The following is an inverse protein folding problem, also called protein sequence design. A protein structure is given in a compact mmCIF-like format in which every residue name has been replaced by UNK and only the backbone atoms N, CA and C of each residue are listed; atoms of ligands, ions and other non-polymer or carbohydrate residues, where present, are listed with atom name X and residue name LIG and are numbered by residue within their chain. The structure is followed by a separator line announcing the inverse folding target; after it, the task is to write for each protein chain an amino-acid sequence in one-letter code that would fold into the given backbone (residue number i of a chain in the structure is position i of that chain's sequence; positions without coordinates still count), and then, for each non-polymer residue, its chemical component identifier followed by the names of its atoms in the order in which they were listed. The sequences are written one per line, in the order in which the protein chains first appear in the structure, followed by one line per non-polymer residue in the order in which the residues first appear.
data_IF_253280501923
#
_entry.id   IF_253280501923
#
_cell.length_a   1.000
_cell.length_b   1.000
_cell.length_c   1.000
_cell.angle_alpha   90.00
_cell.angle_beta   90.00
_cell.angle_gamma   90.00
#
_symmetry.space_group_name_H-M   'P 1'
#
loop_
_entity.id
_entity.type
_entity.pdbx_description
1 polymer ?
#
# COMPACT_ATOMS: atom_id res chain seq x y z
N UNK A 1 1.78 63.11 -22.09
CA UNK A 1 2.35 62.20 -22.72
C UNK A 1 3.21 61.17 -22.01
N UNK A 2 3.00 60.12 -22.87
CA UNK A 2 2.31 59.93 -24.56
C UNK A 2 3.56 58.89 -24.92
N UNK A 3 3.15 57.89 -25.13
CA UNK A 3 4.29 57.14 -26.02
C UNK A 3 3.50 55.61 -26.74
N UNK A 4 2.83 55.69 -27.73
CA UNK A 4 2.03 54.65 -28.21
C UNK A 4 3.18 53.45 -28.30
N UNK A 5 3.15 52.02 -28.44
CA UNK A 5 3.76 51.17 -29.46
C UNK A 5 2.63 50.23 -29.52
N UNK A 6 2.48 50.30 -30.85
CA UNK A 6 1.43 49.40 -31.64
C UNK A 6 2.01 47.97 -32.00
N UNK A 7 1.40 47.13 -31.92
CA UNK A 7 1.36 45.92 -32.96
C UNK A 7 0.66 44.36 -32.15
N UNK A 8 -0.29 44.70 -32.21
CA UNK A 8 -0.94 43.57 -33.90
C UNK A 8 -0.47 42.52 -33.94
N UNK A 9 -1.42 41.54 -33.09
CA UNK A 9 -1.67 40.30 -33.77
C UNK A 9 -0.70 39.30 -34.81
N UNK A 10 -0.72 38.44 -34.29
CA UNK A 10 -0.25 36.88 -34.77
C UNK A 10 -1.06 36.15 -33.81
N UNK A 11 -2.34 35.69 -34.05
CA UNK A 11 -2.99 34.83 -33.44
C UNK A 11 -2.63 33.60 -34.47
N UNK A 12 -1.23 32.74 -34.20
CA UNK A 12 -1.09 31.47 -34.21
C UNK A 12 -0.23 30.27 -33.76
N UNK A 13 -0.63 29.54 -33.24
CA UNK A 13 -0.41 27.77 -32.16
C UNK A 13 0.71 28.94 -31.08
N UNK A 14 0.19 28.60 -29.96
CA UNK A 14 1.21 29.02 -28.71
C UNK A 14 -0.30 27.80 -27.77
N UNK A 15 0.70 26.84 -27.26
CA UNK A 15 0.11 25.42 -27.00
C UNK A 15 -0.25 25.75 -25.26
N UNK A 16 -1.19 25.28 -25.07
CA UNK A 16 -2.31 25.26 -23.61
C UNK A 16 -0.91 25.55 -22.03
N UNK A 17 0.16 25.32 -22.09
CA UNK A 17 1.51 25.53 -21.64
C UNK A 17 1.66 27.03 -21.32
N UNK A 18 0.93 28.16 -22.10
CA UNK A 18 1.67 29.30 -21.72
C UNK A 18 0.22 30.33 -20.87
N UNK A 19 -0.83 29.81 -20.44
CA UNK A 19 -2.21 29.74 -20.00
C UNK A 19 -1.34 29.74 -18.39
N UNK A 20 -0.72 28.90 -18.19
CA UNK A 20 -0.08 28.53 -17.09
C UNK A 20 1.21 29.04 -16.13
N UNK A 21 1.74 29.85 -17.10
CA UNK A 21 2.78 30.57 -16.68
C UNK A 21 2.11 32.19 -16.32
N UNK A 22 0.95 32.81 -17.42
CA UNK A 22 0.35 34.13 -16.57
C UNK A 22 -0.38 33.97 -15.76
N UNK A 23 -0.02 32.80 -14.63
CA UNK A 23 -0.70 33.17 -13.41
C UNK A 23 0.41 33.35 -11.92
N UNK A 24 1.90 33.46 -12.94
CA UNK A 24 3.03 33.94 -11.79
C UNK A 24 3.58 35.05 -11.32
N UNK A 25 2.64 35.91 -12.27
CA UNK A 25 3.13 37.35 -11.77
C UNK A 25 2.78 38.16 -11.03
N UNK A 26 1.27 37.63 -10.88
CA UNK A 26 0.46 38.99 -9.82
C UNK A 26 0.55 38.71 -8.08
N UNK A 27 1.55 38.99 -7.51
CA UNK A 27 1.39 39.34 -6.09
C UNK A 27 2.71 39.00 -5.30
N UNK A 28 3.19 40.57 -5.71
CA UNK A 28 4.74 41.17 -4.80
C UNK A 28 3.89 42.41 -4.39
N UNK A 29 2.97 42.67 -2.99
CA UNK A 29 3.03 43.63 -2.19
C UNK A 29 3.01 43.24 -1.23
N UNK A 30 3.68 43.76 -0.22
CA UNK A 30 4.03 43.37 1.47
C UNK A 30 2.60 43.44 2.12
N UNK A 31 2.63 42.31 3.17
CA UNK A 31 1.65 41.71 3.87
C UNK A 31 1.89 40.28 4.67
N UNK A 32 2.23 40.36 5.55
CA UNK A 32 2.50 39.06 6.31
C UNK A 32 1.45 38.01 5.71
N UNK A 33 2.05 36.93 4.96
CA UNK A 33 0.96 35.95 4.44
C UNK A 33 0.25 35.71 5.14
N UNK A 34 -1.13 35.80 5.38
CA UNK A 34 -2.03 34.47 6.30
C UNK A 34 -2.03 33.56 6.06
N UNK A 35 -1.90 33.08 4.99
CA UNK A 35 -1.84 31.49 4.76
C UNK A 35 -0.36 30.78 5.00
N UNK A 36 0.69 31.77 5.23
CA UNK A 36 1.43 30.82 5.81
C UNK A 36 1.65 30.55 7.55
N UNK A 37 1.01 31.12 8.15
CA UNK A 37 0.41 30.41 9.09
C UNK A 37 -0.54 29.24 9.58
N UNK A 38 -1.09 28.89 8.63
CA UNK A 38 -2.62 28.18 8.70
C UNK A 38 -1.61 26.99 7.80
N UNK A 39 -0.84 27.17 7.08
CA UNK A 39 -0.02 25.84 6.39
C UNK A 39 0.84 25.28 7.03
N UNK A 40 2.21 25.55 7.80
CA UNK A 40 2.17 24.57 8.93
C UNK A 40 1.84 23.72 9.50
N UNK A 41 0.50 24.02 10.67
CA UNK A 41 0.06 23.10 11.15
C UNK A 41 -0.37 21.98 10.56
N UNK A 42 -1.14 22.48 9.28
CA UNK A 42 -1.77 21.40 8.37
C UNK A 42 -0.49 20.72 7.98
N UNK A 43 0.38 20.52 7.39
CA UNK A 43 1.97 19.92 7.04
C UNK A 43 2.10 18.88 7.94
N UNK A 44 2.17 19.23 9.69
CA UNK A 44 2.46 19.07 10.68
C UNK A 44 1.70 17.83 11.26
N UNK A 45 -0.03 18.05 10.96
CA UNK A 45 -1.24 17.23 11.44
C UNK A 45 -0.93 15.69 9.97
N UNK A 46 -1.02 16.68 9.06
CA UNK A 46 -0.84 15.16 7.83
C UNK A 46 0.24 14.27 7.49
N UNK A 47 1.49 14.89 7.92
CA UNK A 47 2.81 13.96 8.57
C UNK A 47 2.36 12.87 9.82
N UNK A 48 1.91 13.31 10.59
CA UNK A 48 1.18 12.63 11.81
C UNK A 48 0.15 11.31 11.45
N UNK A 49 -0.67 11.73 10.64
CA UNK A 49 -1.36 11.19 10.66
C UNK A 49 -1.06 9.88 9.35
N UNK A 50 -0.58 10.43 7.97
CA UNK A 50 0.09 9.63 7.36
C UNK A 50 1.05 8.62 8.21
N UNK A 51 1.99 8.26 9.08
CA UNK A 51 2.77 7.58 10.20
C UNK A 51 2.01 7.00 10.60
N UNK A 52 0.40 7.45 11.23
CA UNK A 52 -0.17 6.28 11.73
C UNK A 52 -0.82 5.37 11.06
N UNK A 53 -1.10 5.79 10.08
CA UNK A 53 -2.17 5.25 8.81
C UNK A 53 -0.72 4.54 8.82
N UNK A 54 0.37 4.47 8.57
CA UNK A 54 1.39 3.66 8.24
C UNK A 54 1.53 2.34 8.44
N UNK A 55 1.98 2.74 10.57
CA UNK A 55 1.46 1.70 11.22
C UNK A 55 0.23 1.16 11.03
N UNK A 56 -0.93 1.74 11.49
CA UNK A 56 -1.83 0.71 11.03
C UNK A 56 -1.99 -0.41 10.40
N UNK A 57 -1.83 0.43 9.00
CA UNK A 57 -1.86 -0.83 7.51
C UNK A 57 -0.53 -1.89 8.11
N UNK A 58 0.94 -1.16 8.44
CA UNK A 58 1.31 -2.36 8.40
C UNK A 58 0.78 -3.37 9.89
N UNK A 59 0.43 -3.13 10.63
CA UNK A 59 -0.57 -4.18 11.73
C UNK A 59 -1.73 -4.89 11.45
N UNK A 60 -2.28 -3.95 10.31
CA UNK A 60 -3.70 -5.19 9.32
C UNK A 60 -2.76 -6.13 9.10
N UNK A 61 -1.29 -6.13 8.01
CA UNK A 61 -1.04 -7.13 6.96
C UNK A 61 -1.05 -8.87 7.96
N UNK A 62 0.07 -8.88 9.38
CA UNK A 62 -0.32 -9.99 9.99
C UNK A 62 -1.71 -10.15 9.81
N UNK A 63 -2.61 -9.59 9.88
CA UNK A 63 -4.18 -10.28 10.21
C UNK A 63 -5.04 -10.62 9.05
N UNK A 64 -4.13 -10.58 7.87
CA UNK A 64 -4.81 -11.03 6.62
C UNK A 64 -5.57 -10.37 5.83
N UNK A 65 -5.65 -8.74 6.13
CA UNK A 65 -6.20 -7.67 5.77
C UNK A 65 -5.48 -6.69 5.03
N UNK A 66 -6.37 -5.85 4.21
CA UNK A 66 -5.43 -5.58 2.48
C UNK A 66 -4.61 -4.10 3.50
N UNK A 67 -3.67 -4.20 4.14
CA UNK A 67 -3.20 -3.65 4.77
C UNK A 67 -2.29 -2.37 3.83
N UNK A 68 -1.46 -3.07 2.65
CA UNK A 68 -0.48 -2.52 2.04
C UNK A 68 -1.14 -2.01 1.34
N UNK A 69 -2.61 -2.20 0.69
CA UNK A 69 -3.72 -1.17 -0.07
C UNK A 69 -3.97 0.09 0.84
N UNK A 70 -3.95 0.08 2.10
CA UNK A 70 -4.19 0.80 3.24
C UNK A 70 -2.98 1.89 3.21
N UNK A 71 -1.60 1.44 3.32
CA UNK A 71 -1.10 2.26 2.74
C UNK A 71 -0.44 3.32 1.67
N UNK A 72 -0.89 2.64 0.42
CA UNK A 72 -1.09 3.29 -0.89
C UNK A 72 -1.86 3.96 -1.03
N UNK A 73 -3.15 3.46 -0.37
CA UNK A 73 -4.39 4.90 -0.27
C UNK A 73 -4.02 6.05 0.75
N UNK A 74 -3.42 5.75 1.52
CA UNK A 74 -2.80 6.65 2.65
C UNK A 74 -1.70 7.95 2.02
N UNK A 75 -1.08 7.54 1.24
CA UNK A 75 0.33 7.56 0.62
C UNK A 75 -0.61 8.50 -0.58
N UNK A 76 -1.05 8.19 -1.41
CA UNK A 76 -2.16 8.97 -2.52
C UNK A 76 -2.65 9.82 -2.14
N UNK A 77 -3.14 9.79 -0.63
CA UNK A 77 -4.19 10.99 -0.15
C UNK A 77 -3.43 11.99 0.31
N UNK A 78 -2.11 11.76 1.04
CA UNK A 78 -1.06 12.59 1.31
C UNK A 78 -0.71 13.27 0.39
N UNK A 79 -0.04 12.66 -0.96
CA UNK A 79 0.37 13.25 -1.90
C UNK A 79 -0.73 14.38 -2.89
N UNK A 80 -2.02 14.22 -3.03
CA UNK A 80 -3.03 15.03 -3.46
C UNK A 80 -3.11 16.32 -2.63
N UNK A 81 -3.38 15.95 -0.64
CA UNK A 81 -3.35 17.23 -0.07
C UNK A 81 -2.38 17.95 0.14
N UNK A 82 -1.10 17.44 0.11
CA UNK A 82 0.14 18.05 -0.17
C UNK A 82 0.99 18.44 -1.56
N UNK A 83 0.27 19.62 -2.06
CA UNK A 83 0.89 19.40 -3.75
C UNK A 83 2.34 19.78 -3.77
N UNK A 84 3.15 20.52 -2.94
CA UNK A 84 4.53 20.68 -2.76
C UNK A 84 5.26 19.78 -1.76
N UNK A 85 4.58 18.44 -1.44
CA UNK A 85 5.11 17.78 -1.02
C UNK A 85 6.12 16.55 -1.94
N UNK A 86 7.08 15.79 -1.54
CA UNK A 86 8.14 15.31 -1.98
C UNK A 86 8.19 14.09 -2.79
N UNK A 87 6.58 13.77 -2.37
CA UNK A 87 6.32 12.11 -3.16
C UNK A 87 5.76 12.74 -4.99
N UNK A 88 6.53 12.31 -5.33
CA UNK A 88 6.65 12.77 -6.83
C UNK A 88 5.76 11.29 -7.61
N UNK A 89 4.95 11.47 -9.18
CA UNK A 89 4.24 10.34 -9.19
C UNK A 89 5.03 8.72 -9.81
N UNK A 90 6.18 9.13 -9.92
CA UNK A 90 7.23 7.68 -9.58
C UNK A 90 7.29 7.34 -8.52
N UNK A 91 7.68 7.74 -7.63
CA UNK A 91 7.71 7.42 -6.04
C UNK A 91 5.90 6.58 -6.02
N UNK A 92 4.88 7.02 -6.28
CA UNK A 92 3.54 6.44 -6.16
C UNK A 92 3.71 5.32 -7.21
N UNK A 93 4.23 5.11 -8.31
CA UNK A 93 4.33 3.99 -9.53
C UNK A 93 5.00 3.22 -8.95
N UNK A 94 6.60 3.50 -8.00
CA UNK A 94 6.92 2.30 -7.76
C UNK A 94 6.15 1.22 -6.48
N UNK A 95 5.75 2.07 -5.81
CA UNK A 95 4.69 1.60 -4.31
C UNK A 95 3.82 0.74 -4.74
N UNK A 96 2.71 1.40 -5.50
CA UNK A 96 1.72 0.38 -6.40
C UNK A 96 2.46 -0.88 -7.19
N UNK A 97 3.50 -0.64 -7.60
CA UNK A 97 3.80 -1.99 -8.40
C UNK A 97 4.58 -3.09 -7.15
N UNK A 98 5.27 -2.60 -6.08
CA UNK A 98 5.45 -3.17 -4.73
C UNK A 98 4.30 -3.68 -4.40
N UNK A 99 3.20 -2.88 -4.14
CA UNK A 99 2.06 -3.29 -3.65
C UNK A 99 1.68 -4.72 -4.54
N UNK A 100 1.24 -4.73 -5.34
CA UNK A 100 0.65 -5.49 -6.34
C UNK A 100 2.02 -6.98 -6.57
N UNK A 101 3.44 -7.16 -6.61
CA UNK A 101 3.94 -7.82 -6.38
C UNK A 101 4.45 -8.64 -4.93
N UNK A 102 3.92 -7.77 -3.62
CA UNK A 102 3.91 -8.49 -2.75
C UNK A 102 2.57 -9.27 -2.58
N UNK A 103 1.44 -8.66 -3.05
CA UNK A 103 0.20 -9.90 -3.42
C UNK A 103 0.03 -10.61 -4.13
N UNK A 104 0.96 -10.56 -5.30
CA UNK A 104 1.05 -11.71 -6.28
C UNK A 104 2.47 -12.86 -5.43
N UNK A 105 3.18 -12.33 -4.62
CA UNK A 105 3.94 -13.35 -3.73
C UNK A 105 3.24 -14.14 -2.83
N UNK A 106 2.19 -13.16 -2.55
CA UNK A 106 1.93 -14.48 -0.93
C UNK A 106 0.61 -15.48 -1.73
N UNK A 107 0.15 -15.07 -2.71
CA UNK A 107 -0.53 -16.13 -3.79
C UNK A 107 0.51 -17.18 -3.90
N UNK A 108 1.61 -16.91 -4.76
CA UNK A 108 2.55 -17.62 -4.98
C UNK A 108 3.22 -18.55 -3.92
N UNK A 109 3.81 -17.73 -2.33
CA UNK A 109 3.97 -18.81 -1.79
C UNK A 109 3.39 -19.65 -0.73
N UNK A 110 1.84 -19.31 -0.62
CA UNK A 110 0.78 -19.61 -0.35
C UNK A 110 0.64 -20.97 -1.02
N UNK A 111 0.18 -21.03 -2.34
CA UNK A 111 0.60 -22.05 -3.43
C UNK A 111 1.47 -23.24 -3.26
N UNK A 112 2.60 -22.65 -3.78
CA UNK A 112 3.76 -22.99 -3.51
C UNK A 112 4.49 -23.91 -2.86
N UNK A 113 4.22 -23.48 -1.43
CA UNK A 113 4.01 -24.24 0.21
C UNK A 113 3.53 -25.63 -0.03
N UNK A 114 2.13 -25.41 -0.06
CA UNK A 114 0.94 -26.06 -0.55
C UNK A 114 1.85 -27.31 -1.25
N UNK A 115 1.93 -27.25 -2.13
CA UNK A 115 2.29 -28.31 -3.44
C UNK A 115 3.87 -29.08 -2.98
N UNK A 116 4.26 -28.09 -2.04
CA UNK A 116 6.13 -29.10 -1.53
C UNK A 116 5.52 -29.53 -0.75
N UNK A 117 4.68 -29.68 0.10
CA UNK A 117 4.42 -31.01 0.82
C UNK A 117 3.31 -31.69 0.23
N UNK A 118 3.78 -31.85 -1.08
CA UNK A 118 2.62 -32.57 -1.54
C UNK A 118 1.01 -32.69 -1.78
N UNK A 119 0.79 -31.46 -1.52
CA UNK A 119 -0.29 -31.08 -1.91
C UNK A 119 -0.94 -31.17 -3.17
N UNK A 120 -2.60 -31.08 -3.11
CA UNK A 120 -3.07 -30.57 -4.52
C UNK A 120 -3.64 -29.27 -4.65
N UNK A 121 -4.16 -29.07 -5.99
CA UNK A 121 -4.15 -27.71 -6.16
C UNK A 121 -5.15 -27.49 -5.50
N UNK A 122 -6.40 -27.95 -5.03
CA UNK A 122 -7.57 -28.30 -4.07
C UNK A 122 -6.89 -27.61 -2.81
N UNK A 123 -5.96 -28.30 -1.71
CA UNK A 123 -5.45 -28.16 -0.70
C UNK A 123 -4.74 -26.25 -0.81
N UNK A 124 -4.28 -26.05 -1.76
CA UNK A 124 -4.19 -24.22 -2.03
C UNK A 124 -5.62 -23.26 -2.04
N UNK A 125 -6.18 -23.89 -2.43
CA UNK A 125 -7.68 -23.23 -2.23
C UNK A 125 -7.98 -23.36 -1.18
N UNK A 126 -8.39 -24.31 -0.91
CA UNK A 126 -8.63 -24.64 0.56
C UNK A 126 -8.01 -23.87 2.03
N UNK A 127 -6.51 -23.73 1.79
CA UNK A 127 -5.68 -23.24 3.03
C UNK A 127 -6.53 -21.54 2.58
N UNK A 128 -6.20 -20.87 1.76
CA UNK A 128 -7.03 -19.54 1.04
C UNK A 128 -8.70 -19.27 1.74
N UNK A 129 -9.02 -20.20 1.09
CA UNK A 129 -10.86 -20.07 2.01
C UNK A 129 -10.64 -20.15 2.93
N UNK A 130 -9.98 -21.58 3.88
CA UNK A 130 -10.13 -21.60 5.27
C UNK A 130 -9.76 -20.58 5.78
N UNK A 131 -8.46 -19.99 5.70
CA UNK A 131 -8.04 -18.65 6.34
C UNK A 131 -8.50 -17.59 6.05
N UNK A 132 -9.54 -17.26 5.05
CA UNK A 132 -10.57 -16.13 5.01
C UNK A 132 -11.30 -16.04 6.29
N UNK A 133 -11.90 -17.36 6.26
CA UNK A 133 -12.99 -17.46 7.16
C UNK A 133 -12.66 -18.11 8.52
N UNK A 134 -11.88 -18.72 8.65
CA UNK A 134 -11.58 -18.85 10.20
C UNK A 134 -10.99 -17.25 10.27
N UNK A 135 -10.26 -16.16 9.65
CA UNK A 135 -9.97 -14.23 9.95
C UNK A 135 -11.05 -14.04 10.33
N UNK A 136 -12.20 -14.44 9.86
CA UNK A 136 -13.43 -13.56 10.30
C UNK A 136 -13.91 -14.32 11.07
N UNK A 137 -14.68 -15.57 11.52
CA UNK A 137 -14.65 -16.19 12.74
C UNK A 137 -13.92 -15.60 13.89
N UNK A 138 -12.93 -15.35 13.31
CA UNK A 138 -11.52 -15.21 14.98
C UNK A 138 -11.97 -13.02 14.94
N UNK A 139 -12.76 -12.84 14.05
CA UNK A 139 -12.87 -11.21 14.66
C UNK A 139 -13.51 -10.89 16.41
N UNK A 140 -14.36 -11.91 16.83
CA UNK A 140 -14.38 -11.41 18.26
C UNK A 140 -13.72 -10.86 19.27
N UNK A 141 -12.56 -11.61 18.88
CA UNK A 141 -11.08 -11.19 19.53
C UNK A 141 -10.38 -10.52 18.88
N UNK A 142 -10.12 -8.72 18.30
CA UNK A 142 -9.52 -8.32 17.52
C UNK A 142 -7.67 -8.50 17.78
N UNK A 143 -7.13 -9.20 16.38
CA UNK A 143 -5.68 -8.96 16.40
C UNK A 143 -5.27 -10.56 16.46
N UNK A 144 -5.09 -10.79 17.87
CA UNK A 144 -5.42 -12.05 17.86
C UNK A 144 -6.22 -13.35 17.07
N UNK A 145 -7.74 -13.22 17.72
CA UNK A 145 -8.47 -14.39 17.21
C UNK A 145 -8.44 -14.62 15.90
N UNK A 146 -8.28 -13.51 14.93
CA UNK A 146 -8.50 -13.09 13.42
C UNK A 146 -6.64 -14.10 12.82
N UNK A 147 -5.93 -13.47 13.57
CA UNK A 147 -4.49 -14.33 12.95
C UNK A 147 -4.73 -15.76 12.99
N UNK A 148 -5.00 -16.12 14.76
CA UNK A 148 -4.94 -17.83 15.00
C UNK A 148 -6.12 -18.08 13.71
N UNK A 149 -7.24 -17.64 14.27
CA UNK A 149 -8.48 -17.87 13.45
C UNK A 149 -8.15 -18.27 11.92
N UNK A 150 -7.16 -17.01 10.95
CA UNK A 150 -6.65 -17.39 9.95
C UNK A 150 -5.31 -18.63 9.56
N UNK A 151 -4.22 -18.55 10.47
CA UNK A 151 -3.96 -20.03 10.23
C UNK A 151 -4.65 -21.58 10.29
N UNK A 152 -5.21 -21.76 11.67
CA UNK A 152 -5.97 -22.43 11.99
C UNK A 152 -7.08 -23.13 10.63
N UNK A 153 -7.74 -22.02 10.26
CA UNK A 153 -8.49 -21.99 9.63
C UNK A 153 -7.14 -22.52 8.02
N UNK A 154 -6.78 -21.69 7.72
CA UNK A 154 -5.78 -22.10 6.40
C UNK A 154 -5.27 -23.97 6.78
N UNK A 155 -4.81 -24.25 7.70
CA UNK A 155 -4.73 -25.39 8.37
C UNK A 155 -5.66 -26.20 7.88
N UNK A 156 -6.86 -25.82 8.70
CA UNK A 156 -8.35 -26.85 8.20
C UNK A 156 -8.98 -27.29 7.28
N UNK A 157 -8.69 -25.97 6.42
CA UNK A 157 -9.28 -25.94 4.96
C UNK A 157 -8.58 -26.46 4.05
N UNK A 158 -7.07 -26.09 4.00
CA UNK A 158 -6.05 -27.14 3.62
C UNK A 158 -6.86 -28.55 3.62
N UNK A 159 -6.58 -28.79 4.91
CA UNK A 159 -6.95 -30.54 5.59
C UNK A 159 -8.06 -30.98 4.78
N UNK A 160 -9.44 -30.42 4.91
CA UNK A 160 -9.94 -30.69 4.35
C UNK A 160 -10.59 -31.10 3.31
N UNK A 161 -9.59 -29.90 2.04
CA UNK A 161 -9.99 -29.78 0.61
C UNK A 161 -8.97 -31.26 0.17
N UNK A 162 -7.77 -31.15 0.83
CA UNK A 162 -6.95 -32.50 0.49
C UNK A 162 -7.38 -34.07 0.89
N UNK A 163 -8.51 -33.98 1.46
CA UNK A 163 -9.24 -35.52 1.87
C UNK A 163 -10.11 -35.37 1.03
N UNK A 164 -10.57 -34.73 0.15
CA UNK A 164 -12.09 -34.71 -0.61
C UNK A 164 -11.10 -35.19 -1.96
N UNK A 165 -9.73 -35.20 -2.26
CA UNK A 165 -9.12 -35.64 -3.20
C UNK A 165 -8.93 -37.27 -2.86
N UNK A 166 -9.12 -38.05 -4.20
CA UNK A 166 -8.91 -39.23 -4.60
C UNK A 166 -7.81 -39.67 -4.06
N UNK A 167 -7.68 -41.49 -3.14
CA UNK A 167 -6.64 -41.18 -1.98
C UNK A 167 -5.38 -42.20 -3.42
N UNK A 168 -5.21 -42.05 -4.54
CA UNK A 168 -4.44 -42.24 -5.40
C UNK A 168 -3.45 -41.10 -5.90
N UNK A 169 -4.06 -39.73 -5.26
CA UNK A 169 -3.40 -38.59 -6.26
C UNK A 169 -3.54 -37.62 -5.08
N UNK A 170 -3.55 -38.09 -3.43
CA UNK A 170 -3.88 -37.22 -2.62
C UNK A 170 -2.29 -37.48 -1.64
N UNK A 171 -1.83 -36.35 -1.10
CA UNK A 171 -0.51 -36.15 0.02
C UNK A 171 -1.07 -36.83 1.32
N UNK A 172 -0.30 -37.21 2.15
CA UNK A 172 -0.54 -36.89 3.27
C UNK A 172 -1.33 -36.10 4.03
N UNK A 173 -2.57 -35.77 4.50
CA UNK A 173 -2.97 -35.07 4.85
C UNK A 173 -2.60 -33.82 5.71
N UNK A 174 -2.11 -34.35 6.52
CA UNK A 174 -1.48 -33.19 7.61
C UNK A 174 -0.09 -32.99 7.46
N UNK A 175 0.40 -33.59 6.46
CA UNK A 175 1.87 -32.90 6.11
C UNK A 175 1.20 -31.59 4.96
N UNK A 176 0.37 -32.27 4.22
CA UNK A 176 -0.07 -30.92 3.50
C UNK A 176 -0.75 -29.89 4.02
N UNK A 177 -1.63 -30.07 4.93
CA UNK A 177 -2.19 -29.05 6.01
C UNK A 177 -0.47 -27.97 6.65
N UNK A 178 -0.27 -28.66 6.99
CA UNK A 178 1.61 -28.11 7.72
C UNK A 178 2.05 -26.68 6.96
N UNK A 179 2.20 -28.13 5.33
CA UNK A 179 2.78 -26.99 4.32
C UNK A 179 2.21 -25.51 4.12
N UNK A 180 0.33 -26.15 4.14
CA UNK A 180 -0.31 -25.04 3.50
C UNK A 180 -0.13 -23.62 5.19
N UNK A 181 -0.14 -24.24 6.38
CA UNK A 181 0.21 -23.11 7.50
C UNK A 181 1.72 -22.48 7.34
N UNK A 182 2.48 -23.40 7.23
CA UNK A 182 3.73 -22.54 6.90
C UNK A 182 4.07 -21.92 5.77
N UNK A 183 3.76 -21.81 4.56
CA UNK A 183 3.10 -21.08 3.33
C UNK A 183 2.27 -19.93 4.34
N UNK A 184 1.44 -20.11 4.61
CA UNK A 184 0.85 -18.90 4.85
C UNK A 184 1.63 -17.87 5.93
N UNK A 185 2.20 -17.85 6.89
CA UNK A 185 3.61 -18.26 8.14
C UNK A 185 4.36 -17.27 6.88
N UNK A 186 5.22 -17.97 6.07
CA UNK A 186 6.15 -16.93 5.21
C UNK A 186 5.51 -16.10 4.11
N UNK A 187 4.18 -16.45 3.89
CA UNK A 187 3.50 -15.38 2.96
C UNK A 187 3.37 -14.04 3.48
N UNK A 188 3.20 -14.32 5.04
CA UNK A 188 2.35 -12.96 5.99
C UNK A 188 4.01 -12.16 6.04
N UNK A 189 5.00 -13.04 6.80
CA UNK A 189 6.22 -12.51 6.79
C UNK A 189 6.87 -11.20 5.71
N UNK A 190 6.98 -12.15 4.57
CA UNK A 190 7.57 -11.67 3.39
C UNK A 190 6.22 -10.21 2.98
N UNK A 191 5.21 -10.33 3.32
CA UNK A 191 4.21 -8.98 3.35
C UNK A 191 4.60 -7.87 4.20
N UNK A 192 4.88 -8.41 5.25
CA UNK A 192 5.57 -7.57 6.60
C UNK A 192 6.49 -6.89 6.35
N UNK A 193 7.59 -7.65 5.57
CA UNK A 193 9.06 -7.01 5.39
C UNK A 193 8.83 -5.99 4.31
N UNK A 194 7.79 -6.15 3.20
CA UNK A 194 7.08 -5.35 2.01
C UNK A 194 6.90 -4.00 2.38
N UNK A 195 5.71 -4.19 3.68
CA UNK A 195 4.88 -3.05 4.38
C UNK A 195 6.42 -2.20 5.09
N UNK A 196 7.36 -2.57 5.84
CA UNK A 196 8.31 -2.22 6.61
C UNK A 196 9.23 -1.49 4.93
N UNK A 197 9.75 -1.69 4.93
CA UNK A 197 9.92 -1.07 3.20
C UNK A 197 9.37 -0.07 2.54
N UNK A 198 8.10 -0.20 2.60
CA UNK A 198 7.01 0.75 2.20
C UNK A 198 7.26 2.63 3.10
N UNK A 199 6.98 1.84 4.32
CA UNK A 199 7.52 2.79 5.43
C UNK A 199 8.55 3.06 5.59
N UNK A 200 9.43 2.70 5.86
CA UNK A 200 11.01 3.34 5.41
C UNK A 200 10.62 4.63 4.06
N UNK A 201 10.47 3.50 3.35
CA UNK A 201 10.75 4.59 1.97
C UNK A 201 9.43 5.88 1.87
N UNK A 202 8.55 5.73 2.61
CA UNK A 202 7.63 7.25 2.13
C UNK A 202 7.92 8.15 3.27
N UNK A 203 8.72 7.19 4.57
CA UNK A 203 8.93 8.72 5.59
C UNK A 203 10.13 9.40 5.38
N UNK A 204 11.05 8.68 4.66
CA UNK A 204 12.52 9.05 3.89
C UNK A 204 12.33 9.96 2.96
N UNK A 205 11.66 9.54 1.89
CA UNK A 205 10.80 10.58 0.71
C UNK A 205 10.20 12.01 1.17
N UNK A 206 9.16 11.81 2.09
CA UNK A 206 8.67 13.10 3.03
C UNK A 206 9.72 13.69 3.98
N UNK A 207 10.54 13.08 4.24
CA UNK A 207 11.61 13.78 5.81
C UNK A 207 12.79 14.34 4.21
N UNK A 208 13.49 13.66 3.61
CA UNK A 208 14.50 14.71 2.64
C UNK A 208 14.03 15.58 1.92
N UNK A 209 12.27 15.74 1.25
CA UNK A 209 12.04 17.19 0.80
C UNK A 209 11.76 17.88 1.71
N UNK A 210 11.29 17.81 3.15
CA UNK A 210 11.01 18.67 4.12
C UNK A 210 12.95 19.30 4.64
N UNK A 211 14.09 18.66 4.26
CA UNK A 211 15.02 19.00 4.23
C UNK A 211 15.55 19.89 3.00
N UNK A 212 15.22 19.47 1.19
CA UNK A 212 16.00 20.16 0.50
C UNK A 212 14.30 21.51 0.48
N UNK A 213 13.51 21.76 1.18
CA UNK A 213 12.21 22.97 1.05
C UNK A 213 13.45 24.17 2.08
N UNK A 214 14.58 23.57 2.86
CA UNK A 214 14.85 24.54 3.76
C UNK A 214 15.88 25.44 3.85
N UNK A 215 16.57 25.15 2.51
CA UNK A 215 17.87 25.80 1.44
C UNK A 215 17.47 26.68 0.33
#
# INVERSE_FOLDING_TARGET
MGETCNRRQDARGVSFVTMAEGLRTCGEKGGTKPWAVRCVPLHMIAMTLLFLTLLLGLALVPLGLPGLWVMLGATLVYWIVVPAGSIGGITFGVLAALVVVAEVLEFTISGRYARKYGGSRRAGWGAIVGGIVGAVIGVPLPIIGSMVGAFAGAFAGALVAELTVARETRGEPIRVATGALIGRVVAAATKVAFGMAMVVWVMGAVLVGRLSGNG
#
